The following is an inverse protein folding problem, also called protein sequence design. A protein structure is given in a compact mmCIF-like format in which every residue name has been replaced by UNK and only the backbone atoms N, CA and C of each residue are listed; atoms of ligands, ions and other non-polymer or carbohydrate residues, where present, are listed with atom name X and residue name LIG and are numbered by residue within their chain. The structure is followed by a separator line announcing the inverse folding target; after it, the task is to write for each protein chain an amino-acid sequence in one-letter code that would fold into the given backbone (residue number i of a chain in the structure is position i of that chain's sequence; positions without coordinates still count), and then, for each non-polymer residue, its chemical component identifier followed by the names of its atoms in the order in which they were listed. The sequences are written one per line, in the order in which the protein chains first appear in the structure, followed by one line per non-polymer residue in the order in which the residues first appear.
data_IF_934880542671
#
_entry.id   IF_934880542671
#
_cell.length_a   1.000
_cell.length_b   1.000
_cell.length_c   1.000
_cell.angle_alpha   90.00
_cell.angle_beta   90.00
_cell.angle_gamma   90.00
#
_symmetry.space_group_name_H-M   'P 1'
#
loop_
_entity.id
_entity.type
_entity.pdbx_description
1 polymer ?
#
# COMPACT_ATOMS: atom_id res chain seq x y z
N UNK A 1 -23.60 -10.24 -13.47
CA UNK A 1 -24.80 -9.21 -13.43
C UNK A 1 -23.71 -7.73 -13.74
N UNK A 2 -24.22 -7.21 -14.58
CA UNK A 2 -23.01 -6.10 -15.20
C UNK A 2 -23.73 -4.61 -14.08
N UNK A 3 -23.18 -3.57 -13.77
CA UNK A 3 -23.95 -2.80 -13.10
C UNK A 3 -24.83 -2.10 -13.65
N UNK A 4 -26.11 -1.80 -12.71
CA UNK A 4 -26.96 -1.06 -13.58
C UNK A 4 -26.73 0.45 -13.56
N UNK A 5 -27.19 1.22 -14.12
CA UNK A 5 -26.99 2.99 -14.84
C UNK A 5 -26.95 3.41 -13.78
N UNK A 6 -27.48 2.89 -12.60
CA UNK A 6 -27.21 4.26 -11.02
C UNK A 6 -25.61 3.67 -10.75
N UNK A 7 -25.69 2.60 -10.46
CA UNK A 7 -23.98 2.10 -10.10
C UNK A 7 -23.21 2.51 -10.68
N UNK A 8 -23.28 2.84 -12.32
CA UNK A 8 -22.12 3.25 -13.27
C UNK A 8 -21.88 4.87 -12.99
N UNK A 9 -22.94 5.52 -13.05
CA UNK A 9 -22.92 6.84 -12.83
C UNK A 9 -22.72 6.98 -11.54
N UNK A 10 -21.95 6.15 -10.46
CA UNK A 10 -22.34 6.63 -9.34
C UNK A 10 -20.19 5.68 -9.23
N UNK A 11 -19.82 5.20 -9.48
CA UNK A 11 -18.27 4.66 -9.73
C UNK A 11 -18.01 5.93 -10.55
N UNK A 12 -18.12 6.49 -11.46
CA UNK A 12 -17.83 7.58 -12.59
C UNK A 12 -18.11 9.06 -11.47
N UNK A 13 -18.87 9.04 -11.11
CA UNK A 13 -19.08 9.98 -10.39
C UNK A 13 -18.03 10.36 -9.07
N UNK A 14 -17.72 8.98 -8.31
CA UNK A 14 -16.90 8.80 -6.77
C UNK A 14 -15.27 9.17 -7.72
N UNK A 15 -14.95 8.06 -8.76
CA UNK A 15 -13.73 8.34 -9.39
C UNK A 15 -13.25 10.32 -9.28
N UNK A 16 -14.17 10.89 -10.15
CA UNK A 16 -14.51 12.26 -10.84
C UNK A 16 -14.27 12.93 -9.18
N UNK A 17 -14.84 12.42 -8.23
CA UNK A 17 -14.72 13.46 -6.87
C UNK A 17 -14.04 13.13 -6.46
N UNK A 18 -13.27 11.86 -6.33
CA UNK A 18 -11.55 11.64 -5.52
C UNK A 18 -10.76 12.38 -6.55
N UNK A 19 -10.79 12.66 -7.38
CA UNK A 19 -9.38 13.30 -8.74
C UNK A 19 -9.94 14.62 -8.10
N UNK A 20 -10.79 15.27 -8.01
CA UNK A 20 -11.03 16.58 -7.69
C UNK A 20 -10.46 16.71 -6.19
N UNK A 21 -11.14 15.76 -4.93
CA UNK A 21 -10.74 15.92 -3.85
C UNK A 21 -8.85 15.50 -3.61
N UNK A 22 -8.24 14.50 -4.82
CA UNK A 22 -7.01 14.98 -4.68
C UNK A 22 -6.20 15.82 -5.18
N UNK A 23 -6.85 16.68 -6.33
CA UNK A 23 -6.45 17.62 -6.91
C UNK A 23 -6.38 18.72 -6.20
N UNK A 24 -6.94 19.24 -5.29
CA UNK A 24 -7.56 20.16 -4.35
C UNK A 24 -6.74 20.04 -3.16
N UNK A 25 -6.05 18.96 -2.39
CA UNK A 25 -6.16 18.31 -1.26
C UNK A 25 -4.23 17.71 -1.22
N UNK A 26 -3.58 17.60 -2.15
CA UNK A 26 -1.88 17.26 -2.43
C UNK A 26 -0.97 18.46 -2.99
N UNK A 27 -1.25 19.77 -1.94
CA UNK A 27 -1.05 20.97 -2.50
C UNK A 27 0.75 20.48 -1.16
N UNK A 28 1.01 20.44 -1.52
CA UNK A 28 2.80 19.60 -0.54
C UNK A 28 4.04 20.96 -0.47
N UNK A 29 3.96 21.39 0.74
CA UNK A 29 4.84 22.39 1.10
C UNK A 29 6.57 21.69 1.22
N UNK A 30 7.33 22.59 0.63
CA UNK A 30 8.61 21.78 0.34
C UNK A 30 9.38 22.80 1.76
N UNK A 31 10.31 21.88 2.42
CA UNK A 31 10.89 22.76 3.77
C UNK A 31 12.26 22.24 4.17
N UNK A 32 13.41 23.00 4.66
CA UNK A 32 14.48 22.81 5.29
C UNK A 32 14.69 23.11 6.45
N UNK A 33 13.51 23.03 7.28
CA UNK A 33 13.33 23.13 8.39
C UNK A 33 13.08 22.07 8.86
N UNK A 34 13.07 21.86 10.25
CA UNK A 34 13.39 20.12 10.76
C UNK A 34 11.84 20.40 11.20
N UNK A 35 10.97 19.22 10.35
CA UNK A 35 9.50 18.75 10.83
C UNK A 35 9.73 17.93 12.40
N UNK A 36 9.45 18.14 12.91
CA UNK A 36 9.35 17.25 14.38
C UNK A 36 8.04 16.70 14.26
N UNK A 37 7.95 15.20 14.48
CA UNK A 37 6.97 14.02 14.62
C UNK A 37 7.02 13.89 15.93
N UNK A 38 5.78 14.94 16.52
CA UNK A 38 5.67 14.89 17.90
C UNK A 38 4.56 13.58 18.50
N UNK A 39 4.58 12.55 19.39
CA UNK A 39 3.16 11.64 19.14
C UNK A 39 1.91 12.62 20.14
N UNK A 40 0.68 12.62 20.19
CA UNK A 40 -0.40 12.80 21.08
C UNK A 40 -0.25 11.84 21.77
N UNK A 41 -0.55 11.94 23.22
CA UNK A 41 -0.44 11.32 24.30
C UNK A 41 -1.44 9.96 24.36
N UNK A 42 -2.50 10.43 23.85
CA UNK A 42 -3.76 9.09 23.54
C UNK A 42 -3.79 8.07 22.42
N UNK A 43 -2.64 8.64 21.42
CA UNK A 43 -2.93 7.96 20.26
C UNK A 43 -2.04 6.47 20.15
N UNK A 44 -2.56 5.49 19.60
CA UNK A 44 -1.72 4.63 19.27
C UNK A 44 -1.31 4.42 17.32
N UNK A 45 -0.02 4.46 17.25
CA UNK A 45 0.49 4.61 15.88
C UNK A 45 0.42 3.28 15.61
N UNK A 46 0.89 2.78 14.04
CA UNK A 46 1.60 1.92 13.28
C UNK A 46 3.01 2.69 12.78
N UNK A 47 4.13 1.81 13.26
CA UNK A 47 5.49 2.18 12.26
C UNK A 47 5.03 1.45 11.08
N UNK A 48 5.43 2.40 10.01
CA UNK A 48 5.97 2.16 8.84
C UNK A 48 7.48 1.83 8.42
N UNK A 49 8.09 1.20 8.29
CA UNK A 49 9.42 0.79 7.61
C UNK A 49 9.79 0.51 6.11
N UNK A 50 10.14 1.49 5.51
CA UNK A 50 10.43 1.39 3.84
C UNK A 50 11.88 1.39 3.70
N UNK A 51 11.85 0.23 2.89
CA UNK A 51 13.07 -0.96 2.30
C UNK A 51 12.90 -0.33 0.54
N UNK A 52 14.07 0.56 -0.06
CA UNK A 52 13.86 0.70 -1.13
C UNK A 52 14.46 0.04 -1.83
N UNK A 53 14.84 -1.54 -2.00
CA UNK A 53 15.69 -1.98 -2.78
C UNK A 53 15.06 -2.93 -3.43
N UNK A 54 15.32 -3.35 -4.81
CA UNK A 54 14.81 -4.39 -5.45
C UNK A 54 16.60 -4.74 -6.52
N UNK A 55 16.57 -6.27 -6.72
CA UNK A 55 17.14 -6.63 -8.02
C UNK A 55 16.92 -6.04 -9.64
N UNK A 56 15.75 -6.32 -9.78
CA UNK A 56 14.43 -6.10 -11.12
C UNK A 56 13.33 -5.10 -10.89
N UNK A 57 13.15 -4.63 -11.23
CA UNK A 57 12.27 -3.22 -11.31
C UNK A 57 11.70 -4.06 -11.94
N UNK A 58 9.77 -4.35 -11.83
CA UNK A 58 8.54 -4.58 -12.48
C UNK A 58 7.97 -3.54 -13.47
N UNK A 59 7.23 -3.11 -14.24
CA UNK A 59 6.78 -2.47 -14.94
C UNK A 59 5.35 -1.92 -14.80
N UNK A 60 4.95 -2.47 -13.70
CA UNK A 60 3.54 -1.82 -12.99
C UNK A 60 3.86 -1.85 -11.85
N UNK A 61 5.31 -1.72 -11.09
CA UNK A 61 5.41 -1.39 -9.82
C UNK A 61 5.97 0.43 -9.75
N UNK A 62 4.81 1.19 -8.63
CA UNK A 62 4.87 2.38 -9.00
C UNK A 62 5.77 2.74 -7.50
N UNK A 63 6.11 1.91 -6.86
CA UNK A 63 6.75 2.06 -4.98
C UNK A 63 8.09 2.71 -5.52
N UNK A 64 8.50 3.52 -4.61
CA UNK A 64 9.43 3.80 -4.32
C UNK A 64 10.97 3.40 -4.36
N UNK A 65 11.96 3.23 -5.30
CA UNK A 65 13.19 1.93 -5.54
C UNK A 65 14.37 2.35 -5.83
N UNK A 66 15.48 1.81 -5.54
CA UNK A 66 16.69 1.82 -5.81
C UNK A 66 17.03 0.11 -6.23
N UNK A 67 17.70 0.36 -7.23
CA UNK A 67 18.79 -1.03 -7.59
C UNK A 67 19.41 -1.50 -6.80
N UNK A 68 19.49 -2.60 -6.40
CA UNK A 68 20.36 -3.47 -5.20
C UNK A 68 21.75 -3.16 -5.44
N UNK A 69 22.70 -2.62 -4.55
CA UNK A 69 23.91 -2.39 -4.03
C UNK A 69 24.30 -2.98 -2.80
N UNK A 70 24.85 -3.98 -2.28
CA UNK A 70 25.45 -4.65 -1.19
C UNK A 70 25.51 -3.39 -0.43
N UNK A 71 26.75 -2.54 -0.62
CA UNK A 71 27.37 -1.81 0.33
C UNK A 71 26.31 -0.65 0.47
N UNK A 72 25.52 0.12 -0.35
CA UNK A 72 24.43 0.79 -0.24
C UNK A 72 23.18 0.45 0.31
N UNK A 73 23.10 -0.39 0.53
CA UNK A 73 21.95 -1.22 1.60
C UNK A 73 22.06 -1.81 2.70
N UNK A 74 23.50 -1.67 3.00
CA UNK A 74 23.55 -2.26 4.46
C UNK A 74 23.88 -0.55 5.21
N UNK A 75 24.82 0.73 4.31
CA UNK A 75 24.54 1.88 5.19
C UNK A 75 23.08 2.29 4.78
N UNK A 76 22.39 2.23 4.00
CA UNK A 76 20.88 2.47 4.34
C UNK A 76 20.26 1.78 5.61
N UNK A 77 20.42 0.31 5.72
CA UNK A 77 19.64 -0.30 6.75
C UNK A 77 20.47 0.41 8.42
N UNK A 78 21.61 0.89 8.59
CA UNK A 78 22.24 1.62 9.63
C UNK A 78 21.59 2.99 9.90
N UNK A 79 21.14 3.29 8.57
CA UNK A 79 20.99 5.32 8.84
C UNK A 79 18.93 4.64 8.83
N UNK A 80 18.12 3.45 8.78
CA UNK A 80 16.84 3.37 9.35
C UNK A 80 17.19 3.20 10.56
N UNK A 81 17.84 2.27 11.01
CA UNK A 81 18.35 1.91 12.54
C UNK A 81 18.38 2.97 13.46
N UNK A 82 19.13 3.83 12.63
CA UNK A 82 19.62 5.34 13.67
C UNK A 82 17.67 6.01 13.69
N UNK A 83 16.91 6.12 12.67
CA UNK A 83 15.97 6.96 12.77
C UNK A 83 15.06 6.43 13.92
N UNK A 84 15.05 5.09 14.01
CA UNK A 84 14.30 4.28 14.69
C UNK A 84 14.61 4.97 16.18
N UNK A 85 15.60 5.00 16.70
CA UNK A 85 16.41 5.44 17.59
C UNK A 85 15.73 6.89 18.10
N UNK A 86 15.58 7.75 17.19
CA UNK A 86 15.49 9.10 17.04
C UNK A 86 13.80 9.21 17.26
N UNK A 87 12.95 8.13 16.43
CA UNK A 87 11.70 8.17 16.99
C UNK A 87 11.07 7.65 18.17
N UNK A 88 12.21 6.89 19.04
CA UNK A 88 11.66 6.55 20.39
C UNK A 88 12.07 7.51 21.24
N UNK A 89 13.38 8.09 21.06
CA UNK A 89 13.56 9.37 21.75
C UNK A 89 12.99 10.97 21.35
N UNK A 90 11.75 10.75 20.27
CA UNK A 90 11.05 11.45 20.48
C UNK A 90 9.74 11.15 21.26
N UNK A 91 9.12 9.79 21.86
CA UNK A 91 8.38 9.52 22.68
C UNK A 91 7.43 8.38 22.07
N UNK A 92 7.70 8.07 20.80
CA UNK A 92 6.64 7.23 20.68
C UNK A 92 6.89 5.73 21.02
N UNK A 93 5.79 5.33 20.56
CA UNK A 93 5.93 3.53 21.32
C UNK A 93 4.95 2.95 20.38
N UNK A 94 4.96 1.46 19.55
CA UNK A 94 4.32 1.51 18.69
C UNK A 94 3.71 -0.26 18.82
N UNK A 95 2.45 -0.92 18.68
CA UNK A 95 2.07 -2.30 18.83
C UNK A 95 2.14 -2.95 17.56
N UNK A 96 2.23 -2.44 16.42
CA UNK A 96 2.50 -3.08 15.17
C UNK A 96 3.18 -2.21 14.26
N UNK A 97 3.83 -2.99 13.41
CA UNK A 97 4.97 -2.75 12.49
C UNK A 97 4.67 -3.71 11.25
N UNK A 98 5.10 -2.68 9.60
CA UNK A 98 4.71 -2.84 8.18
C UNK A 98 5.91 -2.49 7.84
N UNK A 99 6.48 -3.56 7.35
CA UNK A 99 8.09 -3.26 6.83
C UNK A 99 7.44 -3.55 5.03
N UNK A 100 7.88 -2.36 4.15
CA UNK A 100 7.17 -2.53 2.52
C UNK A 100 8.14 -1.79 1.86
N UNK A 101 7.70 -2.22 0.98
CA UNK A 101 8.73 -1.11 -0.36
C UNK A 101 8.54 -1.81 -1.32
N UNK A 102 10.58 -2.10 -1.96
CA UNK A 102 11.05 -2.59 -2.53
C UNK A 102 10.68 -4.54 -2.05
N UNK A 103 12.11 -5.14 -2.26
CA UNK A 103 12.44 -6.72 -1.41
C UNK A 103 12.77 -6.13 -0.09
N UNK A 104 11.57 -6.62 1.14
CA UNK A 104 12.18 -6.52 2.51
C UNK A 104 13.34 -7.32 2.95
N UNK A 105 13.14 -8.31 2.13
CA UNK A 105 14.24 -9.85 3.06
C UNK A 105 15.66 -9.54 1.68
N UNK A 106 15.30 -8.46 1.19
CA UNK A 106 16.57 -8.43 0.22
C UNK A 106 18.03 -8.39 0.93
N UNK A 107 18.17 -7.83 2.26
CA UNK A 107 19.54 -8.54 2.89
C UNK A 107 18.76 -8.72 4.33
N UNK A 108 18.90 -10.19 4.30
CA UNK A 108 17.97 -11.08 5.70
C UNK A 108 18.92 -10.64 6.64
N UNK A 109 20.02 -10.38 6.80
CA UNK A 109 21.19 -9.75 8.27
C UNK A 109 20.41 -8.42 8.67
N UNK A 110 20.61 -7.61 7.81
CA UNK A 110 20.52 -6.12 7.80
C UNK A 110 18.94 -6.07 8.64
N UNK A 111 18.19 -6.54 7.70
CA UNK A 111 16.53 -6.91 8.04
C UNK A 111 16.47 -7.40 9.61
N UNK A 112 17.26 -8.71 9.94
CA UNK A 112 16.58 -9.36 11.34
C UNK A 112 17.06 -7.97 12.40
N UNK A 113 18.64 -7.54 12.44
CA UNK A 113 18.79 -6.34 12.95
C UNK A 113 18.09 -5.30 13.58
N UNK A 114 17.19 -5.07 12.69
CA UNK A 114 16.22 -3.83 12.26
C UNK A 114 15.32 -4.17 12.81
N UNK A 115 14.99 -5.47 12.64
CA UNK A 115 13.51 -5.77 13.70
C UNK A 115 13.90 -6.06 15.32
N UNK A 116 14.57 -6.73 15.27
CA UNK A 116 15.24 -7.07 16.90
C UNK A 116 15.60 -5.53 17.27
N UNK A 117 16.35 -4.53 16.43
CA UNK A 117 16.70 -3.39 17.20
C UNK A 117 15.09 -2.83 17.51
N UNK A 118 13.41 -2.59 16.41
CA UNK A 118 12.63 -2.27 16.73
C UNK A 118 11.82 -3.06 18.02
N UNK A 119 12.04 -4.02 18.01
CA UNK A 119 11.55 -5.01 19.25
C UNK A 119 11.88 -4.62 20.22
N UNK A 120 13.09 -4.02 20.74
CA UNK A 120 14.00 -4.08 21.67
C UNK A 120 13.55 -2.20 22.02
N UNK A 121 13.43 -1.24 21.33
CA UNK A 121 12.73 0.22 21.42
C UNK A 121 11.47 -0.32 21.45
N UNK A 122 10.75 -0.95 21.29
CA UNK A 122 9.00 -0.58 21.17
C UNK A 122 8.31 -1.91 21.61
N UNK A 123 6.72 -1.79 21.84
CA UNK A 123 6.04 -2.74 22.59
C UNK A 123 5.59 -3.31 21.32
N UNK A 124 6.07 -4.02 20.07
CA UNK A 124 5.68 -4.24 18.97
C UNK A 124 5.46 -5.72 19.28
N UNK A 125 4.39 -6.00 18.90
CA UNK A 125 3.22 -7.57 19.52
C UNK A 125 3.03 -8.04 18.08
N UNK A 126 3.11 -7.51 17.04
CA UNK A 126 2.87 -7.82 15.31
C UNK A 126 3.78 -6.95 13.83
N UNK A 127 4.12 -7.87 13.29
CA UNK A 127 5.35 -7.42 12.29
C UNK A 127 4.77 -7.83 11.25
N UNK A 128 4.13 -7.17 9.99
CA UNK A 128 3.61 -7.46 8.66
C UNK A 128 4.99 -7.59 7.78
N UNK A 129 5.50 -7.92 6.75
CA UNK A 129 6.22 -7.67 5.84
C UNK A 129 5.81 -8.01 4.38
N UNK A 130 6.03 -7.66 3.66
CA UNK A 130 6.52 -7.67 2.02
C UNK A 130 7.38 -8.53 1.53
N UNK A 131 7.23 -9.32 0.41
CA UNK A 131 8.37 -10.03 -0.07
C UNK A 131 8.11 -10.26 -1.56
N UNK A 132 9.36 -11.39 -2.31
CA UNK A 132 9.11 -11.63 -3.62
C UNK A 132 9.03 -13.00 -3.18
N UNK A 133 8.80 -13.95 -4.64
CA UNK A 133 8.73 -15.21 -4.73
C UNK A 133 10.38 -15.78 -4.67
N UNK A 134 11.74 -15.44 -4.40
CA UNK A 134 12.65 -15.35 -4.33
C UNK A 134 13.57 -15.57 -2.88
N UNK A 135 12.65 -14.91 -1.81
CA UNK A 135 12.77 -14.29 -0.40
C UNK A 135 12.01 -15.32 0.36
N UNK A 136 11.60 -16.66 0.06
CA UNK A 136 10.81 -17.33 0.39
C UNK A 136 10.89 -18.68 0.49
N UNK A 137 12.28 -19.09 0.10
CA UNK A 137 13.07 -20.38 0.94
C UNK A 137 12.96 -20.82 2.33
N UNK A 138 12.18 -21.79 2.58
CA UNK A 138 12.05 -22.33 4.05
C UNK A 138 13.78 -21.79 5.17
N UNK A 139 14.59 -22.07 4.41
CA UNK A 139 15.91 -22.13 5.33
C UNK A 139 15.91 -20.41 5.85
N UNK A 140 15.31 -19.27 4.54
CA UNK A 140 15.20 -18.05 4.91
C UNK A 140 14.13 -17.88 6.04
N UNK A 141 12.97 -18.17 5.75
CA UNK A 141 11.54 -17.95 6.77
C UNK A 141 11.89 -18.91 7.55
N UNK A 142 12.76 -19.68 8.05
CA UNK A 142 12.70 -20.24 9.51
C UNK A 142 13.54 -19.14 10.19
N UNK A 143 14.34 -18.38 9.39
CA UNK A 143 15.28 -17.11 10.48
C UNK A 143 14.07 -16.13 11.21
N UNK A 144 13.24 -16.09 10.29
CA UNK A 144 12.28 -15.33 10.64
C UNK A 144 11.43 -15.40 11.28
N UNK A 145 10.87 -16.27 12.12
CA UNK A 145 10.31 -17.20 12.92
C UNK A 145 10.31 -16.18 14.26
N UNK A 146 9.14 -15.90 14.88
CA UNK A 146 8.67 -15.07 15.82
C UNK A 146 9.60 -13.43 15.92
N UNK A 147 9.66 -13.36 14.72
CA UNK A 147 9.59 -12.14 14.22
C UNK A 147 8.37 -11.65 13.12
N UNK A 148 8.46 -12.51 12.34
CA UNK A 148 7.38 -12.02 11.29
C UNK A 148 6.21 -12.63 11.63
N UNK A 149 4.96 -11.90 11.48
CA UNK A 149 3.63 -12.82 11.74
C UNK A 149 2.97 -13.02 10.94
N UNK A 150 3.07 -12.00 9.85
CA UNK A 150 2.38 -11.92 8.37
C UNK A 150 3.59 -11.67 7.58
N UNK A 151 3.19 -12.68 6.31
CA UNK A 151 4.28 -12.37 5.35
C UNK A 151 3.81 -12.32 3.64
N UNK A 152 3.53 -11.17 3.24
CA UNK A 152 2.90 -10.94 1.89
C UNK A 152 4.00 -11.12 0.94
N UNK A 153 3.63 -12.14 -0.18
CA UNK A 153 3.99 -12.12 -1.55
C UNK A 153 4.08 -12.00 -2.74
N UNK A 154 4.53 -11.22 -2.71
CA UNK A 154 3.61 -10.47 -4.53
C UNK A 154 4.19 -11.28 -5.59
N UNK A 155 3.05 -12.00 -5.98
CA UNK A 155 3.11 -13.28 -7.06
C UNK A 155 2.49 -12.75 -7.93
N UNK A 156 1.66 -11.68 -8.02
CA UNK A 156 0.62 -11.11 -9.39
C UNK A 156 -0.29 -12.42 -10.25
N UNK A 157 0.49 -13.14 -10.66
CA UNK A 157 -0.36 -14.12 -11.62
C UNK A 157 0.58 -15.73 -11.45
N UNK A 158 -0.18 -16.55 -11.53
CA UNK A 158 0.57 -17.60 -12.22
C UNK A 158 0.52 -18.29 -14.07
N UNK A 159 -0.08 -17.26 -14.78
CA UNK A 159 -0.68 -17.64 -16.23
C UNK A 159 0.78 -17.13 -16.51
N UNK A 160 1.82 -17.80 -17.26
CA UNK A 160 3.22 -17.80 -18.10
C UNK A 160 2.73 -16.62 -18.77
N UNK A 161 2.29 -16.42 -19.62
CA UNK A 161 2.26 -15.27 -20.25
C UNK A 161 2.32 -13.85 -19.65
N UNK A 162 1.21 -13.69 -18.83
CA UNK A 162 1.05 -12.79 -17.98
C UNK A 162 2.81 -12.37 -16.99
N UNK A 163 2.91 -13.24 -16.82
CA UNK A 163 4.62 -13.12 -16.32
C UNK A 163 5.65 -13.25 -16.93
N UNK A 164 5.38 -12.82 -18.17
CA UNK A 164 6.25 -12.92 -19.27
C UNK A 164 6.38 -11.19 -19.32
N UNK A 165 4.84 -10.76 -20.20
CA UNK A 165 4.67 -9.26 -20.16
C UNK A 165 5.23 -8.73 -18.89
N UNK A 166 5.42 -9.10 -17.31
CA UNK A 166 5.13 -8.41 -16.62
C UNK A 166 6.39 -8.29 -15.51
N UNK A 167 7.81 -8.68 -16.42
CA UNK A 167 8.54 -9.05 -16.38
C UNK A 167 8.91 -10.07 -15.02
N UNK A 168 8.24 -11.05 -15.02
CA UNK A 168 8.14 -11.73 -13.65
C UNK A 168 8.71 -13.04 -13.99
N UNK A 169 8.60 -13.65 -15.31
CA UNK A 169 8.50 -14.80 -15.56
C UNK A 169 10.52 -15.69 -15.57
N UNK A 170 11.41 -14.38 -16.44
CA UNK A 170 12.27 -14.60 -16.03
C UNK A 170 13.01 -14.42 -14.54
N UNK A 171 12.36 -13.64 -13.73
CA UNK A 171 12.92 -13.39 -12.15
C UNK A 171 12.46 -14.62 -11.37
N UNK A 172 11.17 -15.55 -10.92
CA UNK A 172 10.93 -15.82 -9.96
C UNK A 172 10.46 -17.80 -10.48
N UNK A 173 10.53 -17.84 -12.15
CA UNK A 173 10.57 -18.85 -12.63
C UNK A 173 9.05 -18.94 -13.31
N UNK A 174 8.55 -20.31 -13.85
CA UNK A 174 7.08 -20.28 -14.22
C UNK A 174 6.37 -20.59 -13.42
N UNK A 175 5.03 -20.75 -13.94
CA UNK A 175 4.02 -21.56 -12.67
C UNK A 175 4.25 -22.20 -12.09
N UNK A 176 4.78 -23.71 -12.49
CA UNK A 176 5.21 -24.81 -11.90
C UNK A 176 6.30 -24.83 -10.48
N UNK A 177 7.21 -23.59 -11.16
CA UNK A 177 7.97 -23.23 -10.38
C UNK A 177 7.66 -22.34 -8.71
N UNK A 178 6.63 -21.47 -9.26
CA UNK A 178 6.31 -20.70 -8.33
C UNK A 178 5.22 -21.87 -7.28
N UNK A 179 4.40 -22.50 -8.05
CA UNK A 179 3.64 -23.17 -6.91
C UNK A 179 4.69 -24.09 -5.97
N UNK A 180 6.16 -24.79 -6.40
CA UNK A 180 6.70 -25.34 -5.88
C UNK A 180 7.28 -24.30 -4.72
N UNK A 181 7.91 -23.34 -5.03
CA UNK A 181 8.42 -22.53 -3.83
C UNK A 181 7.42 -22.11 -3.23
N UNK A 182 6.53 -21.81 -3.34
CA UNK A 182 4.90 -21.08 -2.86
C UNK A 182 4.83 -22.56 -1.54
N UNK A 183 4.15 -23.76 -2.08
CA UNK A 183 4.23 -25.04 -1.23
C UNK A 183 4.98 -25.71 -0.29
N UNK A 184 6.39 -25.02 -0.52
CA UNK A 184 7.27 -24.97 0.52
C UNK A 184 7.59 -24.36 1.57
N UNK A 185 6.51 -22.44 1.14
CA UNK A 185 6.59 -21.84 2.19
C UNK A 185 5.49 -21.33 2.90
N UNK A 186 4.41 -21.95 2.45
CA UNK A 186 2.78 -21.97 3.31
C UNK A 186 3.13 -22.84 4.59
N UNK A 187 2.76 -22.35 6.05
CA UNK A 187 2.75 -23.24 7.11
C UNK A 187 3.86 -22.82 7.46
N UNK A 188 5.18 -21.95 7.61
CA UNK A 188 6.40 -21.62 8.23
C UNK A 188 6.25 -20.59 8.97
N UNK A 189 5.61 -19.62 8.47
CA UNK A 189 4.99 -17.91 9.62
C UNK A 189 4.06 -18.52 9.67
N UNK A 190 3.65 -17.76 10.65
CA UNK A 190 1.94 -17.67 11.29
C UNK A 190 0.92 -17.51 9.71
N UNK A 191 1.49 -16.26 9.44
CA UNK A 191 0.47 -15.82 8.42
C UNK A 191 1.29 -15.91 6.57
N UNK A 192 1.23 -16.59 5.79
CA UNK A 192 1.27 -16.23 4.12
C UNK A 192 0.36 -15.93 3.42
N UNK A 193 0.45 -14.45 3.16
CA UNK A 193 -0.73 -13.97 2.32
C UNK A 193 -0.06 -13.76 0.88
N UNK A 194 -1.02 -14.09 -0.44
CA UNK A 194 -0.74 -14.53 -1.49
C UNK A 194 -0.98 -13.41 -2.39
N UNK A 195 -0.21 -12.37 -2.84
CA UNK A 195 -0.56 -11.63 -3.81
C UNK A 195 -0.73 -11.74 -5.29
N UNK A 196 -1.99 -11.07 -5.52
CA UNK A 196 -2.19 -11.36 -7.18
C UNK A 196 -2.76 -9.93 -7.57
N UNK A 197 -2.53 -9.82 -8.78
CA UNK A 197 -3.19 -8.53 -9.42
C UNK A 197 -4.04 -8.91 -10.73
N UNK A 198 -5.29 -8.57 -10.55
CA UNK A 198 -6.14 -9.18 -11.55
C UNK A 198 -6.73 -7.73 -12.37
N UNK A 199 -7.37 -7.66 -13.62
CA UNK A 199 -7.96 -6.68 -14.81
C UNK A 199 -6.54 -6.58 -15.26
N UNK A 200 -5.48 -7.10 -15.38
CA UNK A 200 -4.62 -6.54 -16.69
C UNK A 200 -5.07 -6.81 -17.86
N UNK A 201 -4.54 -5.82 -18.86
CA UNK A 201 -5.39 -5.85 -20.49
C UNK A 201 -5.43 -7.10 -21.24
N UNK A 202 -6.12 -6.99 -21.86
CA UNK A 202 -6.33 -8.46 -22.27
C UNK A 202 -6.23 -9.62 -21.50
N UNK A 203 -6.00 -9.44 -19.99
CA UNK A 203 -6.90 -10.83 -18.95
C UNK A 203 -7.86 -11.44 -19.78
N UNK A 204 -7.99 -12.77 -19.73
CA UNK A 204 -9.33 -13.59 -19.76
C UNK A 204 -9.92 -14.02 -18.73
N UNK A 205 -11.31 -14.19 -18.61
CA UNK A 205 -11.71 -14.86 -17.71
C UNK A 205 -11.06 -15.95 -16.93
N UNK A 206 -11.13 -17.04 -18.34
CA UNK A 206 -10.35 -18.57 -17.83
C UNK A 206 -9.22 -18.52 -16.99
N UNK A 207 -8.03 -17.27 -17.27
CA UNK A 207 -6.90 -16.65 -16.85
C UNK A 207 -6.75 -16.52 -15.25
N UNK A 208 -7.91 -15.37 -15.22
CA UNK A 208 -8.80 -15.35 -13.42
C UNK A 208 -8.78 -16.53 -12.55
N UNK A 209 -9.43 -17.29 -13.27
CA UNK A 209 -10.52 -18.43 -13.09
C UNK A 209 -9.17 -19.81 -12.56
N UNK A 210 -7.79 -19.66 -13.65
CA UNK A 210 -7.04 -20.85 -13.26
C UNK A 210 -5.92 -19.96 -11.90
N UNK A 211 -5.69 -18.59 -11.99
CA UNK A 211 -4.95 -17.82 -10.92
C UNK A 211 -5.63 -18.18 -9.41
N UNK A 212 -7.13 -18.19 -9.00
CA UNK A 212 -7.79 -18.35 -8.13
C UNK A 212 -8.09 -20.12 -7.78
N UNK A 213 -8.16 -20.76 -8.74
CA UNK A 213 -8.11 -21.94 -8.64
C UNK A 213 -6.50 -22.52 -7.85
N UNK A 214 -5.31 -21.89 -8.27
CA UNK A 214 -4.07 -22.11 -7.95
C UNK A 214 -4.33 -21.31 -6.36
N UNK A 215 -3.91 -20.14 -6.38
CA UNK A 215 -4.28 -20.27 -5.07
C UNK A 215 -5.29 -20.71 -4.12
N UNK A 216 -6.13 -21.62 -4.46
CA UNK A 216 -7.21 -21.89 -3.26
C UNK A 216 -6.84 -23.59 -3.40
N UNK A 217 -5.71 -23.91 -4.39
CA UNK A 217 -5.31 -25.47 -4.29
C UNK A 217 -3.72 -25.40 -3.50
N UNK A 218 -3.25 -24.04 -3.36
CA UNK A 218 -2.02 -23.76 -2.33
C UNK A 218 -2.48 -23.45 -0.76
N UNK A 219 -3.77 -23.10 -0.77
CA UNK A 219 -4.00 -22.86 0.50
C UNK A 219 -3.71 -22.04 1.86
N UNK A 220 -3.04 -20.75 1.03
CA UNK A 220 -2.03 -19.95 1.78
C UNK A 220 -3.15 -19.39 2.93
N UNK A 221 -2.79 -18.60 4.64
CA UNK A 221 -3.45 -18.41 5.26
C UNK A 221 -4.86 -16.92 4.60
N UNK A 222 -3.73 -16.27 3.48
CA UNK A 222 -4.40 -15.28 3.21
C UNK A 222 -4.11 -15.27 1.54
N UNK A 223 -5.03 -14.34 1.08
CA UNK A 223 -5.10 -14.44 -0.17
C UNK A 223 -5.19 -13.11 -1.16
N UNK A 224 -4.81 -12.06 -1.82
CA UNK A 224 -5.35 -10.43 -1.76
C UNK A 224 -5.25 -10.31 -3.14
N UNK A 225 -6.26 -9.89 -4.07
CA UNK A 225 -6.12 -9.41 -5.44
C UNK A 225 -6.36 -8.22 -5.29
N UNK A 226 -5.21 -7.69 -5.90
CA UNK A 226 -5.17 -5.84 -6.08
C UNK A 226 -5.42 -5.57 -7.74
N UNK A 227 -6.71 -4.84 -7.62
CA UNK A 227 -6.87 -4.22 -8.77
C UNK A 227 -5.36 -3.81 -9.98
N UNK A 228 -5.08 -3.55 -11.24
CA UNK A 228 -4.31 -3.25 -11.74
C UNK A 228 -4.52 -1.56 -11.60
N UNK A 229 -2.89 -0.92 -10.95
CA UNK A 229 -3.19 0.25 -10.90
C UNK A 229 -2.52 0.93 -12.06
N UNK A 230 -2.87 2.32 -12.63
CA UNK A 230 -2.34 2.49 -13.90
C UNK A 230 -1.59 3.89 -13.41
N UNK A 231 -1.14 4.09 -12.88
CA UNK A 231 -0.83 5.59 -12.35
C UNK A 231 0.15 6.09 -13.17
N UNK A 232 0.70 7.20 -13.47
CA UNK A 232 1.20 8.25 -14.22
C UNK A 232 2.74 7.67 -14.37
N UNK A 233 3.39 7.15 -13.53
CA UNK A 233 4.42 6.44 -13.53
C UNK A 233 4.74 5.43 -13.99
N UNK A 234 3.53 4.20 -14.25
CA UNK A 234 3.09 2.92 -14.99
C UNK A 234 3.06 2.70 -16.30
N UNK A 235 2.05 3.82 -16.17
CA UNK A 235 0.89 3.62 -17.18
C UNK A 235 1.94 3.69 -18.88
N UNK A 236 2.55 4.39 -19.17
CA UNK A 236 3.68 3.73 -20.23
C UNK A 236 4.34 2.75 -20.57
N UNK A 237 4.68 2.16 -19.36
CA UNK A 237 5.32 1.09 -19.09
C UNK A 237 4.17 -0.20 -19.17
N UNK A 238 3.21 -0.33 -18.63
CA UNK A 238 2.05 -1.19 -18.22
C UNK A 238 1.69 -1.03 -20.46
N UNK A 239 1.27 0.07 -20.81
CA UNK A 239 0.90 -0.11 -22.28
C UNK A 239 1.70 -0.27 -23.11
N UNK A 240 3.30 -0.51 -22.87
CA UNK A 240 4.52 -1.22 -23.84
C UNK A 240 4.60 -2.56 -23.34
N UNK A 241 4.22 -2.96 -22.34
CA UNK A 241 4.61 -4.47 -21.98
C UNK A 241 3.51 -5.45 -22.20
N UNK A 242 2.09 -4.98 -21.77
CA UNK A 242 1.12 -5.44 -21.62
C UNK A 242 -0.37 -5.18 -22.99
N UNK A 243 -0.07 -3.80 -23.37
CA UNK A 243 -0.63 -3.08 -24.16
C UNK A 243 -1.69 -2.54 -24.24
N UNK A 244 -2.62 -1.72 -24.62
CA UNK A 244 -3.89 -0.70 -24.11
C UNK A 244 -5.08 -1.79 -24.62
N UNK A 245 -5.92 -1.67 -23.34
CA UNK A 245 -6.70 -2.16 -23.93
C UNK A 245 -8.43 -1.30 -23.23
N UNK A 246 -9.40 -0.43 -24.34
CA UNK A 246 -10.42 -0.33 -23.53
C UNK A 246 -11.32 -1.04 -22.81
N UNK A 247 -11.80 -2.46 -23.00
CA UNK A 247 -11.78 -3.26 -22.25
C UNK A 247 -12.10 -3.22 -20.80
N UNK A 248 -12.77 -2.98 -20.08
CA UNK A 248 -12.58 -2.33 -18.58
C UNK A 248 -13.36 -3.57 -17.82
N UNK A 249 -12.74 -4.90 -17.16
CA UNK A 249 -13.68 -5.62 -16.70
C UNK A 249 -13.56 -6.18 -15.33
N UNK A 250 -12.57 -4.78 -14.83
CA UNK A 250 -13.21 -5.07 -13.42
C UNK A 250 -14.24 -5.20 -11.77
N UNK A 251 -14.91 -4.63 -12.76
CA UNK A 251 -16.05 -5.38 -11.88
C UNK A 251 -16.75 -6.44 -12.18
N UNK A 252 -16.83 -7.03 -13.33
CA UNK A 252 -16.86 -8.44 -13.34
C UNK A 252 -15.61 -9.24 -12.82
N UNK A 253 -14.82 -8.96 -12.79
CA UNK A 253 -13.82 -9.92 -11.82
C UNK A 253 -13.41 -9.81 -10.70
N UNK A 254 -14.12 -8.82 -9.98
CA UNK A 254 -14.07 -8.53 -9.03
C UNK A 254 -15.14 -9.13 -8.11
N UNK A 255 -16.26 -9.36 -8.84
CA UNK A 255 -17.38 -10.32 -8.82
C UNK A 255 -17.60 -11.59 -8.82
N UNK A 256 -16.51 -12.00 -9.51
CA UNK A 256 -16.23 -13.59 -9.56
C UNK A 256 -15.34 -13.58 -8.81
N UNK A 257 -14.11 -12.80 -8.33
CA UNK A 257 -12.86 -12.97 -7.05
C UNK A 257 -14.01 -13.23 -5.59
N UNK A 258 -15.21 -12.27 -5.38
CA UNK A 258 -16.03 -11.81 -4.42
C UNK A 258 -16.91 -13.79 -4.00
N UNK A 259 -17.09 -13.95 -5.19
CA UNK A 259 -18.21 -15.33 -5.04
C UNK A 259 -17.47 -16.36 -4.81
N UNK A 260 -16.26 -16.62 -5.68
CA UNK A 260 -15.16 -17.84 -5.78
C UNK A 260 -14.28 -17.79 -4.00
N UNK A 261 -14.79 -16.09 -3.35
CA UNK A 261 -13.74 -16.36 -1.87
C UNK A 261 -14.92 -15.93 -1.01
N UNK A 262 -16.16 -16.04 -0.80
CA UNK A 262 -17.51 -15.97 -0.44
C UNK A 262 -17.84 -16.85 1.01
N UNK A 263 -16.96 -17.96 1.25
CA UNK A 263 -16.68 -18.31 2.61
C UNK A 263 -15.43 -18.29 3.52
N UNK A 264 -14.35 -17.71 2.93
CA UNK A 264 -13.21 -17.24 3.41
C UNK A 264 -13.91 -15.53 3.95
N UNK A 265 -12.92 -15.13 5.14
CA UNK A 265 -12.99 -13.57 6.36
C UNK A 265 -12.55 -12.82 5.01
N UNK A 266 -13.35 -11.85 5.02
CA UNK A 266 -12.68 -10.78 4.05
C UNK A 266 -12.48 -9.73 4.88
N UNK A 267 -10.91 -9.48 4.98
CA UNK A 267 -10.42 -8.99 5.93
C UNK A 267 -10.30 -7.14 5.39
N UNK A 268 -10.46 -6.95 4.07
CA UNK A 268 -10.79 -5.52 3.70
C UNK A 268 -11.34 -5.69 2.00
N UNK A 269 -11.70 -4.98 1.52
CA UNK A 269 -12.24 -4.97 0.03
C UNK A 269 -11.36 -6.15 -1.01
N UNK A 270 -10.39 -6.24 -0.98
CA UNK A 270 -9.42 -6.82 -1.94
C UNK A 270 -8.59 -8.24 -1.39
N UNK A 271 -8.81 -8.44 0.34
CA UNK A 271 -7.94 -9.10 1.13
C UNK A 271 -9.26 -10.51 1.73
N UNK A 272 -8.73 -11.89 1.52
CA UNK A 272 -9.47 -12.95 1.83
C UNK A 272 -8.50 -13.78 3.04
N UNK A 273 -9.12 -13.97 3.63
CA UNK A 273 -8.26 -14.79 4.86
C UNK A 273 -9.08 -16.11 5.28
N UNK A 274 -8.33 -17.28 5.74
CA UNK A 274 -8.80 -18.84 5.96
C UNK A 274 -9.69 -18.36 7.28
N UNK A 275 -9.29 -17.59 8.07
CA UNK A 275 -9.63 -17.21 9.73
C UNK A 275 -9.72 -15.94 9.55
N UNK A 276 -10.69 -15.20 10.67
CA UNK A 276 -10.67 -13.82 11.24
C UNK A 276 -9.43 -13.42 11.89
N UNK A 277 -8.19 -12.52 11.13
CA UNK A 277 -7.28 -12.36 11.76
C UNK A 277 -7.20 -10.87 12.30
N UNK A 278 -6.69 -10.23 13.10
CA UNK A 278 -6.62 -8.83 13.67
C UNK A 278 -5.15 -8.32 13.08
N UNK A 279 -3.99 -9.55 12.30
CA UNK A 279 -3.12 -8.88 11.49
C UNK A 279 -3.17 -7.64 10.24
N UNK A 280 -2.46 -6.97 10.82
CA UNK A 280 -2.23 -5.42 9.67
C UNK A 280 -2.07 -5.82 8.15
N UNK A 281 -3.02 -5.81 7.21
CA UNK A 281 -3.34 -6.51 6.02
C UNK A 281 -2.49 -5.32 5.57
N UNK A 282 -2.83 -3.65 5.81
CA UNK A 282 -2.55 -3.00 4.86
C UNK A 282 -2.21 -1.57 5.82
N UNK A 283 -0.71 -0.78 5.45
CA UNK A 283 -0.36 0.28 6.71
C UNK A 283 -1.01 1.32 6.71
N UNK A 284 -2.03 1.43 6.05
CA UNK A 284 -2.85 2.87 5.36
C UNK A 284 -4.39 2.36 6.24
N UNK A 285 -4.64 1.14 6.29
CA UNK A 285 -6.23 0.71 6.43
C UNK A 285 -6.27 1.37 7.79
N UNK A 286 -6.35 -0.43 8.88
CA UNK A 286 -7.17 -0.06 10.01
C UNK A 286 -6.51 1.01 11.13
N UNK A 287 -5.53 1.57 10.71
CA UNK A 287 -4.65 2.70 11.68
C UNK A 287 -4.64 3.89 10.98
N UNK A 288 -5.80 4.66 11.15
CA UNK A 288 -5.56 6.28 11.08
C UNK A 288 -4.52 7.06 10.69
N UNK A 289 -3.72 6.71 11.59
CA UNK A 289 -2.58 7.51 11.87
C UNK A 289 -1.41 6.33 11.82
N UNK A 290 -0.31 6.28 11.08
CA UNK A 290 1.41 5.87 11.13
C UNK A 290 2.53 6.76 11.10
N UNK A 291 3.57 6.39 11.74
CA UNK A 291 4.85 7.07 11.58
C UNK A 291 5.38 6.10 10.33
N UNK A 292 6.17 6.70 9.22
CA UNK A 292 7.10 5.89 8.54
C UNK A 292 8.23 6.37 8.25
N UNK A 293 8.98 5.42 8.31
CA UNK A 293 10.51 5.44 8.65
C UNK A 293 11.27 5.44 7.25
N UNK A 294 12.27 5.65 7.38
CA UNK A 294 13.17 5.48 5.80
C UNK A 294 13.32 6.33 4.64
N UNK A 295 14.25 6.07 3.57
CA UNK A 295 14.02 7.22 2.47
C UNK A 295 12.60 6.81 1.62
N UNK A 296 11.39 7.98 1.46
CA UNK A 296 10.60 7.83 0.34
C UNK A 296 9.33 7.48 1.84
N UNK A 297 9.17 7.03 2.71
CA UNK A 297 8.14 6.80 3.48
C UNK A 297 7.45 8.05 3.75
N UNK A 298 5.98 7.63 3.65
CA UNK A 298 5.07 8.60 4.20
C UNK A 298 4.94 8.51 5.95
N UNK A 299 4.63 9.21 6.54
CA UNK A 299 4.07 9.34 7.27
C UNK A 299 2.26 9.83 7.35
N UNK A 300 1.02 9.92 8.40
CA UNK A 300 0.43 10.62 8.56
C UNK A 300 -0.22 10.70 10.05
N UNK A 301 -0.16 11.79 10.41
CA UNK A 301 0.13 12.62 12.34
C UNK A 301 -0.80 13.52 12.45
N UNK A 302 -2.09 13.82 13.08
CA UNK A 302 -2.73 14.57 12.95
C UNK A 302 -3.52 15.53 12.00
N UNK A 303 -3.64 14.51 11.37
CA UNK A 303 -3.91 15.25 9.32
C UNK A 303 -2.99 16.05 8.69
N UNK A 304 -1.69 15.28 9.23
CA UNK A 304 -0.45 16.09 8.29
C UNK A 304 -0.21 14.82 7.37
N UNK A 305 0.19 14.71 6.28
CA UNK A 305 0.76 14.09 5.65
C UNK A 305 2.19 14.17 5.53
N UNK A 306 3.31 13.86 5.99
CA UNK A 306 4.96 13.67 5.89
C UNK A 306 5.24 13.10 4.75
N UNK A 307 6.41 13.46 4.00
CA UNK A 307 7.22 13.04 3.12
C UNK A 307 8.86 12.69 3.52
N UNK A 308 9.03 11.78 3.84
CA UNK A 308 10.76 11.76 4.39
C UNK A 308 11.48 12.01 2.59
N UNK A 309 12.79 12.44 2.54
CA UNK A 309 13.86 12.53 1.45
C UNK A 309 13.58 11.14 0.46
N UNK A 310 13.44 11.39 -0.75
CA UNK A 310 14.01 10.06 -1.69
C UNK A 310 15.02 9.99 -1.76
N UNK A 311 16.08 10.87 -1.76
CA UNK A 311 17.46 10.90 -2.42
C UNK A 311 17.79 10.32 -0.94
N UNK A 312 18.48 8.88 -1.31
CA UNK A 312 19.69 8.06 0.16
C UNK A 312 20.82 9.36 0.33
N UNK A 313 20.93 9.74 -0.36
CA UNK A 313 22.07 10.75 0.62
C UNK A 313 21.45 12.26 1.38
N UNK A 314 20.42 12.45 0.71
CA UNK A 314 19.78 13.66 1.36
C UNK A 314 19.14 12.84 2.80
N UNK A 315 18.64 11.85 2.60
CA UNK A 315 18.41 10.96 4.12
C UNK A 315 18.93 10.76 4.89
N UNK A 316 20.59 10.50 4.39
CA UNK A 316 21.59 9.52 5.57
C UNK A 316 22.28 10.72 5.98
N UNK A 317 22.60 11.84 5.28
CA UNK A 317 22.95 13.19 5.92
C UNK A 317 21.49 13.92 7.01
N UNK A 318 20.41 13.66 6.97
CA UNK A 318 19.39 14.58 7.70
C UNK A 318 19.71 13.96 8.99
N UNK A 319 19.44 12.48 8.49
CA UNK A 319 19.70 11.47 10.01
C UNK A 319 21.15 11.28 10.68
N UNK A 320 22.17 11.46 10.08
CA UNK A 320 23.49 11.89 10.67
C UNK A 320 23.57 12.91 11.30
N UNK A 321 22.25 14.16 11.25
CA UNK A 321 22.90 15.48 11.41
C UNK A 321 21.53 15.35 12.87
N UNK A 322 21.23 14.30 13.33
CA UNK A 322 19.58 14.20 14.27
C UNK A 322 18.45 15.04 13.64
N UNK A 323 18.22 15.45 12.43
CA UNK A 323 17.19 15.60 11.85
C UNK A 323 16.04 15.17 11.44
N UNK A 324 14.84 15.26 11.64
CA UNK A 324 13.88 14.61 10.78
C UNK A 324 14.18 14.58 9.31
N UNK A 325 13.89 12.94 9.06
CA UNK A 325 14.15 12.78 7.32
C UNK A 325 12.75 13.56 6.60
N UNK A 326 11.96 13.90 7.11
CA UNK A 326 10.79 14.81 6.67
C UNK A 326 10.96 15.94 5.61
N UNK A 327 11.10 15.81 4.39
CA UNK A 327 11.37 17.03 3.73
C UNK A 327 9.95 18.27 3.28
N UNK A 328 8.36 17.57 3.57
CA UNK A 328 7.52 18.03 2.75
C UNK A 328 6.79 17.60 3.76
N UNK A 329 5.47 18.56 3.47
CA UNK A 329 4.68 18.42 4.19
C UNK A 329 3.10 19.08 3.74
N UNK A 330 1.87 18.14 3.88
CA UNK A 330 0.46 18.46 3.30
C UNK A 330 -0.57 18.38 4.72
N UNK A 331 -1.32 19.54 4.87
CA UNK A 331 -2.38 20.08 5.81
C UNK A 331 -3.45 19.57 5.41
N UNK A 332 -3.82 18.49 5.98
CA UNK A 332 -5.73 18.39 5.82
C UNK A 332 -6.75 18.83 6.15
N UNK A 333 -7.43 19.58 6.17
CA UNK A 333 -8.48 20.12 7.01
C UNK A 333 -9.66 19.12 7.64
N UNK A 334 -10.26 19.46 8.38
CA UNK A 334 -11.31 18.04 9.44
C UNK A 334 -12.17 17.36 8.68
N UNK A 335 -12.32 17.85 7.52
CA UNK A 335 -13.28 17.28 6.61
C UNK A 335 -12.58 16.27 6.03
N UNK A 336 -12.01 16.84 5.56
CA UNK A 336 -10.98 15.62 4.61
C UNK A 336 -10.43 14.42 5.33
N UNK A 337 -9.74 14.80 6.83
CA UNK A 337 -9.47 13.99 7.18
C UNK A 337 -10.65 12.40 7.87
N UNK A 338 -11.69 13.46 8.17
CA UNK A 338 -13.29 12.52 8.36
C UNK A 338 -13.19 11.48 7.22
N UNK A 339 -13.64 12.32 5.61
CA UNK A 339 -13.51 11.40 4.74
C UNK A 339 -12.37 10.33 4.26
N UNK A 340 -10.97 10.78 4.76
CA UNK A 340 -9.88 9.67 4.42
C UNK A 340 -10.24 8.55 5.41
N UNK A 341 -10.70 9.03 6.91
CA UNK A 341 -10.83 7.87 8.12
C UNK A 341 -12.30 6.89 7.70
N UNK A 342 -12.84 7.39 7.14
CA UNK A 342 -14.09 7.13 6.96
C UNK A 342 -13.96 5.89 5.51
N UNK A 343 -13.50 6.51 4.86
CA UNK A 343 -13.21 5.75 3.23
C UNK A 343 -12.26 4.70 3.71
N UNK A 344 -11.60 4.04 4.56
CA UNK A 344 -10.53 3.16 5.16
C UNK A 344 -11.21 2.44 5.98
N UNK A 345 -12.05 2.95 6.28
CA UNK A 345 -12.96 2.10 7.81
C UNK A 345 -14.19 1.13 6.94
N UNK A 346 -14.51 1.97 5.42
CA UNK A 346 -15.78 1.48 4.49
C UNK A 346 -14.99 0.42 3.86
N UNK A 347 -13.58 0.62 3.50
CA UNK A 347 -12.76 -0.96 2.76
C UNK A 347 -12.22 -1.66 3.11
N UNK A 348 -12.32 -1.44 4.93
CA UNK A 348 -11.87 -2.80 5.94
C UNK A 348 -13.53 -3.35 5.85
N UNK A 349 -14.75 -2.99 5.96
CA UNK A 349 -15.80 -3.78 5.89
C UNK A 349 -17.17 -3.15 6.60
N UNK A 350 -16.42 -2.14 7.61
CA UNK A 350 -17.88 -1.69 8.11
C UNK A 350 -17.42 -0.35 9.00
N UNK A 351 -18.39 0.12 9.64
CA UNK A 351 -18.16 1.77 10.13
C UNK A 351 -19.27 1.62 11.21
N UNK A 352 -18.41 1.29 12.76
CA UNK A 352 -19.21 1.62 13.76
C UNK A 352 -18.92 3.25 14.12
N UNK A 353 -20.39 3.51 14.11
CA UNK A 353 -20.58 5.08 13.96
C UNK A 353 -20.39 5.53 15.42
N UNK A 354 -20.76 5.08 16.64
CA UNK A 354 -19.78 5.50 17.82
C UNK A 354 -18.85 5.54 18.07
N UNK A 355 -18.21 4.55 17.73
CA UNK A 355 -16.44 4.57 17.64
C UNK A 355 -16.18 5.14 16.91
N UNK A 356 -16.50 5.59 16.16
CA UNK A 356 -16.06 6.06 14.56
C UNK A 356 -15.97 8.12 15.35
N UNK A 357 -16.80 8.27 15.85
CA UNK A 357 -17.45 9.49 16.27
C UNK A 357 -16.81 10.31 17.36
N UNK A 358 -16.20 9.22 18.23
CA UNK A 358 -15.11 9.28 19.82
C UNK A 358 -14.09 9.38 19.38
N UNK A 359 -13.37 8.45 18.49
CA UNK A 359 -12.41 8.43 17.85
C UNK A 359 -11.70 9.75 17.41
N UNK A 360 -12.68 10.44 16.16
CA UNK A 360 -12.29 11.44 15.13
C UNK A 360 -12.87 13.02 16.07
N UNK A 361 -13.86 12.68 17.52
CA UNK A 361 -13.94 13.92 17.96
C UNK A 361 -15.42 14.53 16.97
N UNK A 362 -16.18 13.71 16.58
CA UNK A 362 -17.00 14.59 15.15
C UNK A 362 -18.28 13.84 15.39
N UNK A 363 -19.36 14.41 14.58
CA UNK A 363 -20.56 13.85 14.21
C UNK A 363 -20.71 13.12 12.56
N UNK A 364 -20.07 12.00 12.36
CA UNK A 364 -20.05 11.51 11.37
C UNK A 364 -21.14 11.84 10.45
N UNK A 365 -21.96 11.40 10.72
CA UNK A 365 -23.55 11.95 9.59
C UNK A 365 -24.09 12.84 9.53
N UNK A 366 -23.61 13.89 10.09
CA UNK A 366 -23.58 15.53 10.02
C UNK A 366 -22.55 15.61 8.89
N UNK A 367 -21.47 15.46 9.24
CA UNK A 367 -20.17 16.24 8.40
C UNK A 367 -19.83 15.16 7.34
N UNK A 368 -20.49 14.30 6.78
CA UNK A 368 -20.99 13.27 5.58
C UNK A 368 -22.03 13.24 5.36
N UNK A 369 -23.23 14.31 5.35
CA UNK A 369 -24.42 14.02 5.23
C UNK A 369 -24.90 13.63 3.64
N UNK A 370 -24.06 14.11 2.76
CA UNK A 370 -24.32 14.24 1.48
C UNK A 370 -23.55 12.74 0.98
N UNK A 371 -22.67 12.11 1.90
CA UNK A 371 -21.80 11.24 0.98
C UNK A 371 -22.55 9.61 1.46
N UNK A 372 -22.87 10.18 2.88
CA UNK A 372 -23.55 8.66 2.77
C UNK A 372 -24.71 8.76 2.96
N UNK A 373 -25.94 9.75 2.39
CA UNK A 373 -27.23 9.51 1.88
C UNK A 373 -27.03 9.02 0.21
N UNK A 374 -26.22 9.55 -0.54
CA UNK A 374 -25.59 9.47 -1.67
C UNK A 374 -25.21 7.48 -1.73
N UNK A 375 -24.16 7.31 -0.77
CA UNK A 375 -23.91 5.84 -0.54
C UNK A 375 -25.41 4.98 -0.86
N UNK A 376 -25.88 5.35 0.12
CA UNK A 376 -27.57 4.62 0.39
C UNK A 376 -28.19 4.31 -0.60
N UNK A 377 -28.34 5.81 -1.42
CA UNK A 377 -29.24 5.92 -2.59
C UNK A 377 -29.01 4.92 -3.85
N UNK A 378 -27.36 4.96 -3.75
CA UNK A 378 -27.12 3.74 -4.69
C UNK A 378 -27.13 2.72 -4.38
N UNK A 379 -27.55 2.19 -3.35
CA UNK A 379 -27.69 0.59 -2.34
C UNK A 379 -25.89 0.13 -2.51
N UNK A 380 -24.93 1.51 -2.14
CA UNK A 380 -23.73 0.98 -1.80
C UNK A 380 -23.11 0.47 -0.48
N UNK A 381 -23.91 1.24 0.58
CA UNK A 381 -24.10 1.02 2.53
C UNK A 381 -25.99 1.02 2.66
N UNK A 382 -25.53 0.06 3.51
CA UNK A 382 -27.04 -0.12 4.51
C UNK A 382 -26.41 0.35 5.92
N UNK A 383 -27.07 0.47 7.20
CA UNK A 383 -27.10 0.81 8.58
C UNK A 383 -27.81 0.01 9.29
N UNK A 384 -27.40 -0.58 9.42
CA UNK A 384 -27.87 -2.05 10.73
C UNK A 384 -27.26 -1.94 12.46
N UNK A 385 -28.08 -1.64 13.14
CA UNK A 385 -27.84 -1.48 14.53
C UNK A 385 -26.26 -0.72 14.97
N UNK A 386 -26.31 0.44 14.22
CA UNK A 386 -25.42 1.70 14.51
C UNK A 386 -24.09 2.02 13.34
N UNK A 387 -24.37 0.59 12.67
CA UNK A 387 -22.74 0.70 12.15
C UNK A 387 -23.05 0.08 10.06
N UNK A 388 -22.32 1.16 9.56
CA UNK A 388 -22.46 1.37 8.49
C UNK A 388 -21.72 0.19 8.04
N UNK A 389 -22.50 -0.55 6.70
CA UNK A 389 -21.78 -1.74 6.27
C UNK A 389 -22.11 -2.09 4.72
N UNK A 390 -20.64 -2.22 3.75
CA UNK A 390 -20.83 -1.82 2.67
C UNK A 390 -21.26 -3.50 1.82
N UNK A 391 -22.59 -3.33 1.52
CA UNK A 391 -23.33 -4.41 -0.05
C UNK A 391 -21.70 -4.51 -0.95
N UNK A 392 -22.24 -5.60 -1.78
CA UNK A 392 -21.26 -6.18 -2.80
C UNK A 392 -20.83 -4.97 -3.56
N UNK A 393 -22.06 -4.11 -4.06
CA UNK A 393 -21.01 -3.13 -4.91
C UNK A 393 -20.44 -1.98 -4.20
N UNK A 394 -20.51 -1.86 -2.60
CA UNK A 394 -20.35 -0.57 -1.78
C UNK A 394 -18.79 -1.33 -1.09
N UNK A 395 -18.58 -2.74 -1.59
CA UNK A 395 -17.04 -3.18 -1.22
C UNK A 395 -16.39 -2.72 -2.51
N UNK A 396 -17.04 -3.02 -3.85
CA UNK A 396 -16.35 -2.48 -4.98
C UNK A 396 -16.17 -1.44 -5.60
N UNK A 397 -17.29 -0.25 -4.58
CA UNK A 397 -17.17 1.23 -4.52
C UNK A 397 -15.81 1.88 -4.04
N UNK A 398 -15.17 0.98 -2.90
CA UNK A 398 -14.51 1.34 -1.83
C UNK A 398 -13.40 0.65 -2.32
N UNK A 399 -13.25 -0.44 -3.23
CA UNK A 399 -12.09 -0.76 -3.86
C UNK A 399 -11.36 0.72 -4.69
N UNK A 400 -12.65 0.74 -5.74
CA UNK A 400 -12.53 1.70 -6.76
C UNK A 400 -11.79 2.88 -5.94
N UNK A 401 -12.26 3.75 -4.90
CA UNK A 401 -11.76 5.00 -4.28
C UNK A 401 -10.63 4.54 -3.64
N UNK A 402 -10.31 3.46 -3.33
CA UNK A 402 -8.72 3.71 -2.64
C UNK A 402 -8.09 3.22 -3.69
N UNK A 403 -7.96 2.63 -4.85
CA UNK A 403 -7.43 2.44 -6.05
C UNK A 403 -6.97 3.91 -6.64
N UNK A 404 -7.90 4.94 -6.41
CA UNK A 404 -7.79 6.38 -6.57
C UNK A 404 -6.82 6.99 -5.95
N UNK A 405 -6.99 6.82 -4.88
CA UNK A 405 -6.46 7.17 -3.55
C UNK A 405 -4.60 6.72 -3.31
N UNK A 406 -4.07 5.70 -3.85
CA UNK A 406 -3.08 5.19 -4.21
C UNK A 406 -2.45 5.80 -5.21
N UNK A 407 -3.65 5.99 -6.74
CA UNK A 407 -3.08 6.59 -7.52
C UNK A 407 -2.42 8.14 -7.39
N UNK A 408 -3.24 8.90 -6.78
CA UNK A 408 -3.13 9.78 -6.17
C UNK A 408 -1.74 9.88 -5.49
N UNK A 409 -1.38 9.57 -4.18
CA UNK A 409 0.27 8.90 -3.54
C UNK A 409 1.39 8.40 -4.54
N UNK A 410 0.94 7.59 -5.88
CA UNK A 410 1.85 7.76 -6.71
C UNK A 410 2.17 8.61 -7.54
N UNK A 411 1.48 9.94 -7.72
CA UNK A 411 1.84 11.26 -8.38
C UNK A 411 2.94 11.72 -7.19
N UNK A 412 2.22 12.03 -5.87
CA UNK A 412 3.82 12.47 -4.74
C UNK A 412 4.80 11.08 -5.52
N UNK A 413 4.74 10.33 -5.01
CA UNK A 413 6.06 9.54 -5.60
C UNK A 413 6.84 9.76 -6.85
N UNK A 414 5.91 10.20 -7.91
CA UNK A 414 6.64 10.12 -9.62
C UNK A 414 7.11 11.80 -9.23
N UNK A 415 6.89 12.71 -8.24
CA UNK A 415 7.31 14.40 -8.48
C UNK A 415 8.42 14.06 -7.49
N UNK A 416 8.35 13.36 -6.37
CA UNK A 416 9.46 13.48 -5.54
C UNK A 416 10.70 12.44 -5.84
N UNK A 417 10.86 11.76 -6.98
CA UNK A 417 12.08 11.26 -7.71
C UNK A 417 12.39 12.06 -8.19
N UNK A 418 11.96 13.26 -8.63
CA UNK A 418 13.10 14.66 -9.28
C UNK A 418 13.60 15.42 -8.16
N UNK A 419 14.58 15.27 -7.70
CA UNK A 419 15.58 15.98 -6.84
C UNK A 419 15.64 17.28 -7.33
N UNK A 420 16.01 17.89 -8.50
CA UNK A 420 16.20 19.19 -9.03
C UNK A 420 14.21 19.79 -8.98
N UNK A 421 13.91 19.20 -9.08
CA UNK A 421 12.31 19.70 -8.98
C UNK A 421 11.70 19.83 -7.67
N UNK A 422 12.58 18.89 -6.81
CA UNK A 422 11.97 19.16 -5.32
C UNK A 422 12.51 20.33 -4.65
N UNK A 423 14.50 20.11 -4.83
CA UNK A 423 15.19 21.37 -4.61
C UNK A 423 14.99 22.78 -5.04
N UNK A 424 14.09 23.02 -5.97
CA UNK A 424 13.92 24.26 -7.00
C UNK A 424 12.43 24.66 -6.28
N UNK A 425 11.38 23.99 -5.79
CA UNK A 425 10.31 23.86 -5.49
C UNK A 425 10.30 24.76 -4.03
N UNK A 426 9.23 25.53 -3.27
CA UNK A 426 8.94 25.52 -2.29
C UNK A 426 7.23 25.01 -2.20
N UNK A 427 6.36 24.85 -3.35
CA UNK A 427 5.25 24.61 -3.06
C UNK A 427 5.33 23.41 -3.91
N UNK A 428 4.65 22.26 -4.34
CA UNK A 428 3.99 21.13 -5.03
C UNK A 428 3.14 21.14 -5.04
N UNK A 429 1.94 21.13 -5.98
CA UNK A 429 0.73 21.10 -6.82
C UNK A 429 0.94 19.76 -7.66
N UNK A 430 0.95 18.45 -6.33
CA UNK A 430 1.66 17.20 -7.36
C UNK A 430 0.17 16.90 -8.55
N UNK A 431 -0.79 17.19 -8.16
CA UNK A 431 -1.88 16.62 -8.89
C UNK A 431 -1.93 17.63 -10.56
N UNK A 432 -0.92 18.32 -10.91
CA UNK A 432 -0.85 19.50 -11.78
C UNK A 432 0.51 18.91 -12.73
N UNK A 433 1.24 17.63 -12.13
CA UNK A 433 2.27 17.70 -13.45
C UNK A 433 1.83 16.25 -14.25
N UNK A 434 0.70 16.37 -14.16
CA UNK A 434 0.27 14.93 -15.24
C UNK A 434 1.00 14.48 -16.80
N UNK A 435 1.56 16.24 -16.94
CA UNK A 435 2.09 16.17 -18.48
C UNK A 435 3.67 16.60 -18.72
N UNK A 436 4.05 16.78 -17.45
CA UNK A 436 5.55 16.85 -17.80
C UNK A 436 5.99 15.59 -17.06
N UNK A 437 5.76 14.46 -16.46
CA UNK A 437 6.58 13.34 -16.28
C UNK A 437 7.01 12.03 -17.20
N UNK A 438 7.94 12.80 -17.84
CA UNK A 438 9.00 11.92 -18.86
C UNK A 438 9.74 11.39 -17.77
N UNK A 439 9.47 10.25 -17.22
CA UNK A 439 10.55 9.44 -16.68
C UNK A 439 11.93 9.34 -17.48
N UNK A 440 13.14 10.07 -17.09
CA UNK A 440 13.99 10.02 -17.85
C UNK A 440 14.23 8.75 -17.73
N UNK A 441 14.58 8.47 -19.14
CA UNK A 441 14.59 7.17 -19.41
C UNK A 441 15.91 6.14 -18.79
N UNK A 442 16.74 6.89 -18.62
CA UNK A 442 18.27 6.93 -18.20
C UNK A 442 18.61 7.15 -16.50
N UNK A 443 17.64 7.28 -15.92
CA UNK A 443 17.67 7.20 -14.38
C UNK A 443 17.29 6.15 -13.92
N UNK A 444 16.40 5.24 -14.83
CA UNK A 444 15.50 3.93 -13.87
C UNK A 444 16.72 2.73 -14.32
N UNK A 445 17.43 2.87 -15.44
CA UNK A 445 18.52 1.95 -16.24
C UNK A 445 20.03 1.91 -15.71
N UNK A 446 20.42 3.23 -15.46
CA UNK A 446 21.96 3.20 -15.13
C UNK A 446 21.90 3.78 -13.57
N UNK A 447 20.53 3.81 -12.73
CA UNK A 447 20.65 3.18 -11.23
C UNK A 447 20.66 2.33 -10.52
#
# INVERSE_FOLDING_TARGET
MLLNFAQEKAVNYAHNKMQKALYKSLNIDITNENIEKIPSKDKKYMLYAHVPFCHVFCPYCSFHKYKFEANLCKDYFVNLRQELKQIKEAGYDFTSMYVGGGTTLIDEDELLKTLDLAKSLFSIEEISSESDPNHIEPKTLERFKGYIDRLSVGVQSFDNDILKKVSRYNKFGSQDILIEKLSRAIDILPTLSLDLIFNFPFQTKEQLLSDINIAKKLAPQQITFYPLMKSPITREAIAKTLGVSDDDREWEFYKIIKEEFKHYHASNAWAFSKQSSNLVDEYVGSNAEYVGVGSGAFSFLNGRLLVNAFNLEEYSNRIKSKKSPAIAVCDFNKKERIQYVFLTKLFDGSVDIASFNAQNETNLKKELFLEINLLKLVNAIYEENGVLKPTEFGSYLAMVLMKEFYTGMDKVRAVFRDDAKVKSSKKLRVMEYDNDLKVGEDKIATA
#
